data_IF_442342959230
#
_entry.id   IF_442342959230
#
_cell.length_a   1.000
_cell.length_b   1.000
_cell.length_c   1.000
_cell.angle_alpha   90.00
_cell.angle_beta   90.00
_cell.angle_gamma   90.00
#
_symmetry.space_group_name_H-M   'P 1'
#
loop_
_entity.id
_entity.type
_entity.pdbx_description
1 polymer ?
#
# COMPACT_ATOMS: atom_id res chain seq x y z
N UNK A 1 14.94 13.15 18.06
CA UNK A 1 14.95 14.20 17.24
C UNK A 1 16.29 14.31 16.81
N UNK A 2 17.68 13.84 16.55
CA UNK A 2 18.73 14.58 16.34
C UNK A 2 19.72 13.70 15.35
N UNK A 3 18.40 12.62 15.00
CA UNK A 3 18.89 11.16 14.08
C UNK A 3 19.44 11.58 12.66
N UNK A 4 17.98 12.40 12.33
CA UNK A 4 17.98 13.03 10.93
C UNK A 4 18.60 13.98 10.38
N UNK A 5 18.86 15.23 11.46
CA UNK A 5 19.86 16.34 11.32
C UNK A 5 21.25 15.41 11.25
N UNK A 6 21.49 14.77 12.06
CA UNK A 6 23.10 14.09 11.50
C UNK A 6 22.90 13.14 10.35
N UNK A 7 22.47 12.42 9.77
CA UNK A 7 22.32 11.40 8.69
C UNK A 7 22.35 12.61 7.64
N UNK A 8 21.80 13.86 7.90
CA UNK A 8 21.86 14.63 6.45
C UNK A 8 23.02 15.21 6.07
N UNK A 9 23.51 15.85 7.71
CA UNK A 9 25.41 16.08 7.70
C UNK A 9 26.17 15.74 7.24
N UNK A 10 25.57 13.21 7.57
CA UNK A 10 26.48 12.67 7.28
C UNK A 10 26.86 12.66 5.96
N UNK A 11 25.17 12.46 5.26
CA UNK A 11 25.26 12.86 3.50
C UNK A 11 26.01 13.84 2.91
N UNK A 12 26.36 15.22 3.38
CA UNK A 12 26.96 16.10 2.75
C UNK A 12 28.17 15.66 3.07
N UNK A 13 28.47 15.11 3.86
CA UNK A 13 30.32 14.54 3.67
C UNK A 13 30.65 13.26 3.00
N UNK A 14 29.79 12.58 3.08
CA UNK A 14 29.65 11.47 1.89
C UNK A 14 28.25 11.04 1.24
N UNK A 15 28.94 11.86 0.33
CA UNK A 15 27.60 11.81 -0.94
C UNK A 15 26.89 9.96 -1.62
N UNK A 16 28.20 9.34 -1.03
CA UNK A 16 27.50 7.84 -1.74
C UNK A 16 26.78 7.07 -0.44
N UNK A 17 26.24 7.75 0.82
CA UNK A 17 25.76 7.29 1.25
C UNK A 17 24.45 8.08 0.62
N UNK A 18 23.01 6.87 0.99
CA UNK A 18 21.90 7.50 0.87
C UNK A 18 20.80 7.36 1.78
N UNK A 19 19.73 7.74 2.16
CA UNK A 19 19.06 7.93 3.09
C UNK A 19 17.62 7.95 2.90
N UNK A 20 16.88 7.27 3.06
CA UNK A 20 15.85 6.97 2.59
C UNK A 20 14.69 6.52 3.56
N UNK A 21 13.56 7.12 3.97
CA UNK A 21 12.24 6.89 4.89
C UNK A 21 11.48 5.97 4.03
N UNK A 22 11.08 4.57 4.58
CA UNK A 22 10.32 3.82 3.99
C UNK A 22 8.62 3.94 4.88
N UNK A 23 8.05 4.42 4.28
CA UNK A 23 6.53 4.56 4.90
C UNK A 23 5.88 3.17 5.81
N UNK A 24 6.10 2.23 5.02
CA UNK A 24 4.88 1.17 4.92
C UNK A 24 5.38 0.28 5.86
N UNK A 25 7.14 0.43 6.24
CA UNK A 25 7.96 -0.52 7.19
C UNK A 25 8.28 0.62 8.68
N UNK A 26 8.12 1.73 8.51
CA UNK A 26 8.43 2.59 9.38
C UNK A 26 10.04 2.39 9.62
N UNK A 27 11.12 1.85 8.31
CA UNK A 27 12.25 2.17 8.85
C UNK A 27 12.91 2.94 8.30
N UNK A 28 14.13 3.30 8.70
CA UNK A 28 15.06 4.43 7.70
C UNK A 28 15.90 3.41 7.31
N UNK A 29 16.47 3.46 6.17
CA UNK A 29 17.15 2.35 5.86
C UNK A 29 18.51 3.39 4.98
N UNK A 30 19.32 2.94 5.44
CA UNK A 30 20.90 3.81 5.22
C UNK A 30 21.96 2.91 4.21
N UNK A 31 21.72 3.39 2.88
CA UNK A 31 22.31 2.54 2.19
C UNK A 31 24.25 3.05 1.85
N UNK A 32 24.68 2.61 1.34
CA UNK A 32 26.08 1.86 1.43
C UNK A 32 26.72 1.72 0.11
N UNK A 33 28.55 1.58 -0.06
CA UNK A 33 29.01 1.20 -1.02
C UNK A 33 28.86 -0.68 -0.29
N UNK A 34 28.76 -1.14 1.08
CA UNK A 34 29.22 -2.23 1.60
C UNK A 34 29.18 -1.96 3.11
N UNK A 35 29.26 -3.48 3.69
CA UNK A 35 29.18 -3.27 5.58
C UNK A 35 30.26 -2.43 6.21
N UNK A 36 31.49 -2.67 5.58
CA UNK A 36 32.33 -1.66 6.12
C UNK A 36 32.18 -0.07 6.26
N UNK A 37 31.53 0.44 4.66
CA UNK A 37 31.27 1.94 4.34
C UNK A 37 29.99 2.11 5.76
N UNK A 38 28.92 1.05 6.01
CA UNK A 38 27.89 1.33 6.48
C UNK A 38 28.53 1.83 8.41
N UNK A 39 29.65 0.22 8.26
CA UNK A 39 30.03 0.44 9.82
C UNK A 39 30.80 1.60 10.59
N UNK A 40 31.61 2.18 9.10
CA UNK A 40 32.47 3.37 10.03
C UNK A 40 31.66 4.50 9.64
N UNK A 41 30.45 4.73 9.09
CA UNK A 41 29.59 5.77 9.20
C UNK A 41 28.85 5.23 9.94
N UNK A 42 28.10 4.50 10.93
CA UNK A 42 27.59 4.61 12.14
C UNK A 42 28.54 4.90 12.96
N UNK A 43 29.55 4.83 13.05
CA UNK A 43 30.54 4.95 14.40
C UNK A 43 31.21 6.86 14.20
N UNK A 44 31.49 7.08 12.76
CA UNK A 44 31.34 8.77 12.81
C UNK A 44 30.45 9.29 13.34
N UNK A 45 28.49 8.82 13.07
CA UNK A 45 28.27 9.25 13.79
C UNK A 45 27.40 9.27 14.99
N UNK A 46 28.28 8.23 15.65
CA UNK A 46 27.85 8.26 17.14
C UNK A 46 29.46 9.52 17.84
N UNK A 47 30.92 9.19 17.09
CA UNK A 47 31.66 9.90 17.70
C UNK A 47 31.97 11.53 17.32
N UNK A 48 31.08 11.99 16.18
CA UNK A 48 30.83 13.33 16.18
C UNK A 48 29.29 14.37 16.28
N UNK A 49 28.57 13.07 16.58
CA UNK A 49 27.44 14.13 16.49
C UNK A 49 26.59 13.54 17.92
N UNK A 50 27.52 12.22 18.83
CA UNK A 50 27.06 11.86 20.29
C UNK A 50 25.54 10.97 19.58
N UNK A 51 25.18 11.05 18.40
CA UNK A 51 23.84 9.64 18.24
C UNK A 51 24.53 8.43 17.90
N UNK A 52 23.68 7.76 18.90
CA UNK A 52 23.62 6.15 18.91
C UNK A 52 22.51 5.59 18.30
N UNK A 53 22.75 4.47 17.47
CA UNK A 53 21.67 4.14 16.27
C UNK A 53 22.28 2.86 16.38
N UNK A 54 20.82 2.44 16.69
CA UNK A 54 20.20 0.57 17.19
C UNK A 54 19.91 0.27 15.47
N UNK A 55 20.59 -0.59 15.01
CA UNK A 55 20.44 -1.13 13.44
C UNK A 55 19.14 -2.47 13.93
N UNK A 56 18.46 -2.60 12.58
CA UNK A 56 17.62 -4.12 12.89
C UNK A 56 17.56 -3.97 11.87
N UNK A 57 17.12 -5.46 11.57
CA UNK A 57 16.72 -6.39 10.38
C UNK A 57 16.05 -5.61 9.20
N UNK A 58 16.11 -5.44 8.03
CA UNK A 58 15.47 -4.65 7.15
C UNK A 58 13.89 -5.71 7.16
N UNK A 59 12.50 -5.19 6.61
CA UNK A 59 11.71 -5.67 6.76
C UNK A 59 11.52 -5.93 5.54
N UNK A 60 10.89 -7.08 5.06
CA UNK A 60 10.45 -6.85 3.36
C UNK A 60 9.10 -6.62 3.13
N UNK A 61 8.52 -5.70 2.62
CA UNK A 61 6.92 -5.10 2.33
C UNK A 61 6.41 -6.14 1.34
N UNK A 62 6.25 -7.41 1.35
CA UNK A 62 5.40 -8.50 1.27
C UNK A 62 4.07 -7.78 0.21
N UNK A 63 3.47 -8.63 -0.87
CA UNK A 63 2.51 -8.19 -1.67
C UNK A 63 1.62 -9.51 -1.84
N UNK A 64 0.48 -8.95 -1.71
CA UNK A 64 -0.43 -9.93 -2.19
C UNK A 64 -0.99 -10.04 -3.45
N UNK A 65 -1.10 -11.16 -4.33
CA UNK A 65 -1.82 -11.16 -5.96
C UNK A 65 -2.85 -12.57 -5.90
N UNK A 66 -3.67 -12.52 -6.94
CA UNK A 66 -4.31 -13.29 -7.28
C UNK A 66 -4.03 -14.09 -8.45
N UNK A 67 -3.51 -15.75 -8.37
CA UNK A 67 -3.35 -16.61 -9.54
C UNK A 67 -4.43 -16.75 -11.30
N UNK A 68 -6.00 -16.53 -10.68
CA UNK A 68 -6.80 -17.05 -11.24
C UNK A 68 -7.99 -15.45 -11.00
N UNK A 69 -8.25 -15.51 -11.85
CA UNK A 69 -10.08 -14.69 -12.18
C UNK A 69 -10.79 -15.28 -10.95
N UNK A 70 -11.21 -14.56 -10.74
CA UNK A 70 -12.59 -15.08 -9.47
C UNK A 70 -13.60 -13.62 -9.89
N UNK A 71 -15.06 -14.33 -9.22
CA UNK A 71 -16.04 -13.19 -9.29
C UNK A 71 -16.89 -13.12 -7.66
N UNK A 72 -17.39 -12.36 -7.55
CA UNK A 72 -17.47 -11.94 -5.66
C UNK A 72 -18.42 -10.96 -5.74
N UNK A 73 -19.53 -11.06 -4.55
CA UNK A 73 -20.44 -10.26 -4.47
C UNK A 73 -20.45 -9.24 -3.14
N UNK A 74 -20.10 -7.86 -2.63
CA UNK A 74 -20.23 -6.85 -1.78
C UNK A 74 -21.52 -6.07 -1.72
N UNK A 75 -21.75 -6.46 -0.37
CA UNK A 75 -23.11 -6.71 0.08
C UNK A 75 -23.25 -5.41 1.64
N UNK A 76 -23.61 -3.86 1.05
CA UNK A 76 -23.40 -3.13 2.42
C UNK A 76 -25.29 -2.86 2.81
N UNK A 77 -25.44 -2.97 3.83
CA UNK A 77 -27.00 -2.83 4.24
C UNK A 77 -26.47 -2.36 5.71
N UNK A 78 -27.24 -1.12 6.03
CA UNK A 78 -27.32 -0.05 6.64
C UNK A 78 -29.04 0.29 7.13
N UNK A 79 -29.34 -0.10 8.06
CA UNK A 79 -30.66 0.29 8.78
C UNK A 79 -30.87 0.80 10.30
N UNK A 80 -30.55 1.96 10.33
CA UNK A 80 -31.26 2.86 11.24
C UNK A 80 -32.53 3.31 11.26
N UNK A 81 -33.65 2.60 11.66
CA UNK A 81 -34.61 3.26 12.26
C UNK A 81 -35.58 4.37 11.47
N UNK A 82 -35.22 4.20 9.86
CA UNK A 82 -35.80 5.33 8.93
C UNK A 82 -35.15 4.24 7.34
N UNK A 83 -35.32 5.14 5.96
CA UNK A 83 -35.16 4.41 5.22
C UNK A 83 -33.66 3.90 4.80
N UNK A 84 -33.02 2.93 4.69
CA UNK A 84 -32.52 2.54 4.67
C UNK A 84 -31.32 2.36 3.50
N UNK A 85 -30.21 2.55 3.76
CA UNK A 85 -29.31 2.70 2.66
C UNK A 85 -28.40 0.75 2.66
N UNK A 86 -29.06 0.46 0.99
CA UNK A 86 -28.68 -0.69 0.61
C UNK A 86 -28.33 -1.28 -0.52
N UNK A 87 -26.94 -1.35 -1.04
CA UNK A 87 -25.91 -1.86 -1.68
C UNK A 87 -25.67 -3.05 -1.95
N UNK A 88 -25.52 -3.80 -3.20
CA UNK A 88 -25.12 -4.30 -4.01
C UNK A 88 -23.65 -4.34 -5.08
N UNK A 89 -22.67 -4.72 -5.01
CA UNK A 89 -22.04 -4.86 -6.51
C UNK A 89 -21.18 -6.03 -6.31
N UNK A 90 -21.04 -6.57 -7.56
CA UNK A 90 -20.82 -7.71 -8.23
C UNK A 90 -19.90 -7.61 -9.09
N UNK A 91 -18.64 -7.71 -8.86
CA UNK A 91 -17.36 -7.70 -9.38
C UNK A 91 -16.53 -8.65 -9.89
N UNK A 92 -15.47 -8.75 -11.22
CA UNK A 92 -15.06 -9.72 -11.09
C UNK A 92 -13.36 -9.15 -11.22
N UNK A 93 -12.63 -10.25 -10.52
CA UNK A 93 -11.42 -9.67 -10.33
C UNK A 93 -10.10 -10.66 -10.80
N UNK A 94 -9.45 -10.22 -11.76
CA UNK A 94 -8.06 -11.09 -12.99
C UNK A 94 -6.83 -10.59 -12.48
N UNK A 95 -6.00 -11.34 -12.45
CA UNK A 95 -4.84 -11.07 -12.41
C UNK A 95 -4.17 -10.25 -13.47
N UNK A 96 -3.39 -9.31 -12.65
CA UNK A 96 -2.45 -8.71 -14.21
C UNK A 96 -1.25 -9.04 -13.96
N UNK A 97 -0.28 -8.31 -15.24
CA UNK A 97 0.88 -9.11 -15.54
C UNK A 97 1.99 -8.17 -13.90
N UNK A 98 3.28 -8.85 -13.40
CA UNK A 98 3.79 -7.81 -12.28
C UNK A 98 4.18 -6.64 -12.51
N UNK A 99 3.81 -5.79 -11.70
CA UNK A 99 4.03 -4.41 -12.10
C UNK A 99 2.96 -3.40 -12.60
N UNK A 100 2.20 -4.15 -12.94
CA UNK A 100 0.74 -3.67 -13.37
C UNK A 100 -0.09 -2.69 -12.45
N UNK A 101 -0.09 -3.04 -10.96
CA UNK A 101 -0.48 -2.63 -10.21
C UNK A 101 -2.19 -2.69 -10.26
N UNK A 102 -3.10 -1.07 -10.20
CA UNK A 102 -4.49 -2.07 -9.89
C UNK A 102 -4.98 -1.39 -10.99
N UNK A 103 -5.93 -1.42 -11.43
CA UNK A 103 -6.96 -1.53 -12.86
C UNK A 103 -8.46 -1.40 -12.34
N UNK A 104 -9.26 -0.44 -12.56
CA UNK A 104 -10.68 -0.68 -12.12
C UNK A 104 -11.37 0.02 -13.42
N UNK A 105 -12.45 -0.62 -13.50
CA UNK A 105 -13.57 -0.98 -14.71
C UNK A 105 -14.90 -1.00 -14.80
N UNK A 106 -15.52 -0.02 -15.11
CA UNK A 106 -17.09 0.16 -14.88
C UNK A 106 -17.75 -0.74 -16.24
N UNK A 107 -18.34 -1.92 -16.08
CA UNK A 107 -18.83 -2.00 -16.87
C UNK A 107 -20.61 -2.70 -17.10
N UNK A 108 -21.19 -1.82 -15.55
CA UNK A 108 -22.34 -1.43 -15.16
C UNK A 108 -22.89 -1.03 -16.21
N UNK A 109 -24.62 -2.02 -16.91
CA UNK A 109 -25.48 -1.69 -17.82
C UNK A 109 -26.50 -1.43 -17.33
N UNK A 110 -27.46 -0.50 -18.06
CA UNK A 110 -29.20 -0.54 -18.06
C UNK A 110 -29.06 0.29 -16.30
N UNK A 111 -28.33 1.07 -15.48
CA UNK A 111 -28.83 1.65 -14.00
C UNK A 111 -28.82 0.79 -13.03
N UNK A 112 -28.00 -0.13 -13.20
CA UNK A 112 -27.99 -1.37 -12.32
C UNK A 112 -27.63 -0.60 -11.09
N UNK A 113 -26.39 0.39 -11.18
CA UNK A 113 -25.91 1.43 -10.03
C UNK A 113 -25.87 2.82 -10.38
N UNK A 114 -26.36 3.44 -10.17
CA UNK A 114 -25.92 4.58 -10.13
C UNK A 114 -24.94 5.36 -10.38
N UNK A 115 -24.63 5.79 -11.16
CA UNK A 115 -22.73 6.40 -11.91
C UNK A 115 -22.15 7.27 -10.71
N UNK A 116 -23.09 7.49 -10.25
CA UNK A 116 -22.53 9.31 -9.39
C UNK A 116 -21.62 7.93 -7.83
N UNK A 117 -22.47 6.44 -7.64
CA UNK A 117 -21.97 5.30 -6.28
C UNK A 117 -20.46 4.58 -7.14
N UNK A 118 -19.95 4.73 -8.36
CA UNK A 118 -19.09 4.10 -9.18
C UNK A 118 -17.93 4.60 -7.97
N UNK A 119 -17.45 5.91 -8.59
CA UNK A 119 -16.53 6.13 -7.65
C UNK A 119 -16.51 5.64 -6.03
N UNK A 120 -17.14 5.33 -5.33
CA UNK A 120 -17.45 5.16 -3.83
C UNK A 120 -17.20 3.77 -3.94
N UNK A 121 -17.46 2.93 -4.81
CA UNK A 121 -17.17 1.39 -4.89
C UNK A 121 -16.03 1.56 -5.16
N UNK A 122 -15.39 1.97 -6.43
CA UNK A 122 -13.83 1.76 -6.98
C UNK A 122 -13.07 2.12 -5.54
N UNK A 123 -13.16 3.38 -4.83
CA UNK A 123 -12.41 3.55 -3.64
C UNK A 123 -12.76 2.36 -2.39
N UNK A 124 -13.51 1.74 -1.99
CA UNK A 124 -13.86 1.03 -0.94
C UNK A 124 -13.06 0.07 -1.16
N UNK A 125 -12.76 -0.60 -2.74
CA UNK A 125 -11.85 -1.69 -3.15
C UNK A 125 -10.77 -1.54 -2.89
N UNK A 126 -10.22 -0.13 -3.51
CA UNK A 126 -8.71 -0.04 -3.04
C UNK A 126 -8.39 0.09 -1.42
N UNK A 127 -9.13 1.00 -0.48
CA UNK A 127 -9.33 0.75 0.46
C UNK A 127 -8.77 -0.77 1.03
N UNK A 128 -9.83 -1.55 0.84
CA UNK A 128 -9.98 -3.22 1.05
C UNK A 128 -8.77 -3.45 0.51
N UNK A 129 -8.07 -3.55 -0.65
CA UNK A 129 -6.84 -3.87 -0.78
C UNK A 129 -5.51 -3.43 -0.07
N UNK A 130 -5.92 -1.96 0.16
CA UNK A 130 -4.56 -1.61 1.06
C UNK A 130 -4.58 -1.99 2.58
N UNK A 131 -6.23 -2.69 3.15
CA UNK A 131 -5.77 -3.49 3.95
C UNK A 131 -5.33 -4.87 4.19
N UNK A 132 -4.95 -4.93 2.67
CA UNK A 132 -4.41 -6.62 2.61
C UNK A 132 -5.41 -7.90 2.54
N UNK A 133 -4.87 -8.74 1.99
CA UNK A 133 -5.58 -10.18 1.18
C UNK A 133 -5.50 -11.26 2.79
N UNK A 134 -5.38 -12.64 2.51
CA UNK A 134 -5.42 -13.53 3.63
C UNK A 134 -4.35 -13.38 4.24
N UNK A 135 -3.10 -12.88 4.01
CA UNK A 135 -2.10 -12.81 4.88
C UNK A 135 -2.12 -11.04 5.12
N UNK A 136 -2.74 -9.98 5.21
CA UNK A 136 -2.49 -9.39 5.86
C UNK A 136 -1.27 -8.22 4.63
N UNK A 137 -0.81 -8.84 4.12
CA UNK A 137 -0.36 -7.78 3.00
C UNK A 137 -1.42 -7.17 1.70
N UNK A 138 -0.81 -5.84 1.43
CA UNK A 138 -1.49 -5.37 0.39
C UNK A 138 -1.58 -6.26 -1.25
N UNK A 139 -2.95 -5.78 -1.63
CA UNK A 139 -2.94 -6.76 -2.84
C UNK A 139 -2.77 -5.33 -3.66
N UNK A 140 -2.33 -6.19 -4.97
CA UNK A 140 -1.30 -5.57 -6.05
C UNK A 140 -1.60 -5.98 -7.34
N UNK A 141 -1.65 -5.95 -8.31
CA UNK A 141 -1.71 -6.17 -9.76
C UNK A 141 -2.67 -6.95 -9.96
N UNK A 142 -4.00 -6.52 -10.04
CA UNK A 142 -5.39 -7.31 -10.17
C UNK A 142 -5.94 -6.10 -11.21
N UNK A 143 -6.99 -6.26 -11.71
CA UNK A 143 -7.95 -5.70 -12.62
C UNK A 143 -9.16 -6.20 -11.94
N UNK A 144 -9.84 -5.10 -11.47
CA UNK A 144 -11.37 -5.25 -10.99
C UNK A 144 -12.57 -4.72 -12.03
N UNK A 145 -13.57 -5.18 -12.81
CA UNK A 145 -14.35 -5.28 -12.94
C UNK A 145 -15.73 -5.04 -12.26
N UNK A 146 -16.40 -4.09 -12.05
CA UNK A 146 -17.51 -4.02 -11.95
C UNK A 146 -18.93 -4.11 -12.78
N UNK A 147 -19.41 -4.99 -13.00
CA UNK A 147 -19.98 -5.74 -13.97
C UNK A 147 -21.73 -5.47 -13.70
N UNK A 148 -22.76 -6.10 -12.34
CA UNK A 148 -23.81 -5.80 -11.76
C UNK A 148 -24.18 -5.15 -10.60
N UNK A 149 -24.76 -4.89 -10.28
CA UNK A 149 -25.28 -4.73 -8.49
C UNK A 149 -26.94 -4.05 -8.48
N UNK A 150 -27.21 -3.71 -7.25
CA UNK A 150 -28.55 -3.59 -7.14
C UNK A 150 -28.71 -2.51 -5.97
N UNK A 151 -29.20 -1.34 -5.75
CA UNK A 151 -29.53 0.06 -4.84
C UNK A 151 -30.52 -0.36 -4.45
N UNK A 152 -31.09 0.51 -3.51
CA UNK A 152 -31.97 0.98 -2.92
C UNK A 152 -31.91 1.79 -1.78
#
# INVERSE_FOLDING_TARGET
DKLMIALHRLQEEDTVLRVERVDETHQTLLWGTGDTHLNVSLERLHRKYGVEVQTVDIIIPYRETITQPSQGEGKYKKQTGGHGQYGVVDIRIEPLERGSGYLFTDQVVGGAIPRQYIPAVEKGIEESMAQGGTHGFPVVDVHVTCYDGKYH
#
